data_IF_210524823280
#
_entry.id   IF_210524823280
#
_cell.length_a   1.000
_cell.length_b   1.000
_cell.length_c   1.000
_cell.angle_alpha   90.00
_cell.angle_beta   90.00
_cell.angle_gamma   90.00
#
_symmetry.space_group_name_H-M   'P 1'
#
loop_
_entity.id
_entity.type
_entity.pdbx_description
1 polymer ?
#
# COMPACT_ATOMS: atom_id res chain seq x y z
N UNK A 1 46.51 43.54 54.81
CA UNK A 1 46.00 43.18 53.34
C UNK A 1 44.25 42.26 53.10
N UNK A 2 43.40 42.83 52.99
CA UNK A 2 42.99 42.82 51.34
C UNK A 2 42.66 41.11 51.28
N UNK A 3 41.84 40.34 50.62
CA UNK A 3 40.43 40.94 49.89
C UNK A 3 39.59 39.96 49.62
N UNK A 4 37.93 40.59 49.75
CA UNK A 4 37.10 40.06 49.76
C UNK A 4 36.47 39.10 48.37
N UNK A 5 36.15 37.76 48.49
CA UNK A 5 35.93 37.49 46.61
C UNK A 5 33.96 36.31 47.73
N UNK A 6 33.59 37.53 47.48
CA UNK A 6 31.67 37.04 47.38
C UNK A 6 31.82 37.16 45.82
N UNK A 7 30.45 36.51 45.27
CA UNK A 7 29.54 36.44 43.61
C UNK A 7 30.82 35.75 43.28
N UNK A 8 29.85 34.21 42.54
CA UNK A 8 29.75 33.60 41.41
C UNK A 8 29.17 32.72 41.06
N UNK A 9 28.48 31.98 42.06
CA UNK A 9 27.70 30.94 41.69
C UNK A 9 26.43 30.68 41.75
N UNK A 10 25.33 31.72 42.10
CA UNK A 10 24.48 31.39 41.88
C UNK A 10 23.32 32.17 40.85
N UNK A 11 24.36 32.55 39.65
CA UNK A 11 23.81 33.38 38.51
C UNK A 11 23.71 32.20 37.30
N UNK A 12 24.74 31.38 37.51
CA UNK A 12 25.21 30.34 36.64
C UNK A 12 23.31 29.12 36.53
N UNK A 13 23.37 28.86 37.68
CA UNK A 13 22.10 28.04 38.19
C UNK A 13 20.64 28.25 37.38
N UNK A 14 20.70 29.85 37.94
CA UNK A 14 18.94 30.71 37.36
C UNK A 14 18.94 30.57 35.59
N UNK A 15 20.02 31.07 35.33
CA UNK A 15 20.14 30.62 33.81
C UNK A 15 19.83 29.02 32.82
N UNK A 16 20.10 28.01 33.66
CA UNK A 16 19.97 26.81 33.12
C UNK A 16 18.76 26.30 33.14
N UNK A 17 18.12 26.68 34.52
CA UNK A 17 16.93 26.23 35.40
C UNK A 17 15.28 26.79 34.32
N UNK A 18 16.18 28.06 33.82
CA UNK A 18 14.88 29.15 33.58
C UNK A 18 14.82 29.04 31.60
N UNK A 19 16.04 28.30 31.12
CA UNK A 19 15.71 27.90 29.82
C UNK A 19 15.19 26.70 29.53
N UNK A 20 15.53 25.63 30.60
CA UNK A 20 14.60 24.47 30.16
C UNK A 20 13.10 24.67 30.54
N UNK A 21 12.23 25.63 31.70
CA UNK A 21 11.23 25.86 31.47
C UNK A 21 10.89 26.36 30.66
N UNK A 22 11.07 27.15 29.69
CA UNK A 22 10.99 27.70 28.46
C UNK A 22 11.13 27.22 27.25
N UNK A 23 11.35 25.85 27.02
CA UNK A 23 11.76 24.85 26.21
C UNK A 23 10.37 24.06 26.24
N UNK A 24 9.72 23.96 26.91
CA UNK A 24 8.51 22.94 26.75
C UNK A 24 7.17 23.59 26.52
N UNK A 25 7.36 24.48 24.97
CA UNK A 25 6.13 24.87 24.55
C UNK A 25 4.86 23.47 25.07
N UNK A 26 3.59 23.59 26.03
CA UNK A 26 2.61 23.08 26.21
C UNK A 26 2.44 22.24 25.23
N UNK A 27 2.70 21.19 24.98
CA UNK A 27 2.34 20.62 23.61
C UNK A 27 0.49 20.17 23.70
N UNK A 28 0.09 20.88 23.28
CA UNK A 28 -1.58 20.54 23.44
C UNK A 28 -1.80 18.95 23.55
N UNK A 29 -2.70 18.84 24.27
CA UNK A 29 -2.95 17.74 24.90
C UNK A 29 -3.48 16.78 22.94
N UNK A 30 -3.40 15.28 23.03
CA UNK A 30 -3.97 14.85 21.36
C UNK A 30 -5.28 14.84 22.00
N UNK A 31 -5.91 14.91 22.52
CA UNK A 31 -7.67 15.20 22.64
C UNK A 31 -7.80 16.48 22.46
N UNK A 32 -7.58 17.65 22.89
CA UNK A 32 -7.89 18.99 23.16
C UNK A 32 -7.28 19.43 21.40
N UNK A 33 -6.25 18.85 20.72
CA UNK A 33 -5.96 19.44 19.47
C UNK A 33 -7.06 18.44 18.44
N UNK A 34 -7.28 17.13 18.44
CA UNK A 34 -8.55 16.24 18.08
C UNK A 34 -9.50 17.00 18.25
N UNK A 35 -10.45 17.48 19.21
CA UNK A 35 -11.87 17.88 19.41
C UNK A 35 -11.65 19.37 18.87
N UNK A 36 -10.19 20.33 18.86
CA UNK A 36 -10.76 21.33 18.16
C UNK A 36 -10.49 21.29 16.07
N UNK A 37 -9.90 20.62 16.08
CA UNK A 37 -9.43 20.12 14.48
C UNK A 37 -10.82 19.75 13.95
N UNK A 38 -11.24 18.75 14.98
CA UNK A 38 -12.99 18.32 14.37
C UNK A 38 -14.31 19.45 14.40
N UNK A 39 -13.85 20.18 15.00
CA UNK A 39 -14.87 21.72 15.13
C UNK A 39 -14.41 22.88 13.84
N UNK A 40 -13.47 22.49 13.16
CA UNK A 40 -12.74 23.10 12.28
C UNK A 40 -12.62 22.39 10.64
N UNK A 41 -12.75 21.14 10.72
CA UNK A 41 -12.37 20.47 9.37
C UNK A 41 -13.68 20.24 8.80
N UNK A 42 -13.98 20.94 7.48
CA UNK A 42 -15.49 20.97 7.29
C UNK A 42 -15.65 19.67 6.20
N UNK A 43 -15.09 18.85 5.11
CA UNK A 43 -14.76 18.48 4.71
C UNK A 43 -13.59 17.22 4.89
N UNK A 44 -13.83 15.76 4.87
CA UNK A 44 -12.92 14.48 5.19
C UNK A 44 -13.60 13.59 4.71
N UNK A 45 -13.04 13.17 3.61
CA UNK A 45 -13.16 11.79 2.71
C UNK A 45 -12.04 10.55 2.65
N UNK A 46 -12.42 9.58 2.43
CA UNK A 46 -11.61 8.20 2.38
C UNK A 46 -10.38 8.88 1.27
N UNK A 47 -10.85 9.44 0.03
CA UNK A 47 -10.09 9.81 -0.96
C UNK A 47 -8.54 10.66 -0.99
N UNK A 48 -9.00 11.32 0.27
CA UNK A 48 -8.06 12.50 1.05
C UNK A 48 -6.80 12.06 1.93
N UNK A 49 -7.41 10.51 2.48
CA UNK A 49 -6.05 10.10 3.32
C UNK A 49 -5.27 8.41 2.86
N UNK A 50 -5.92 7.63 2.01
CA UNK A 50 -6.56 6.39 2.07
C UNK A 50 -5.37 6.28 1.16
N UNK A 51 -5.07 6.96 0.60
CA UNK A 51 -3.37 6.64 -0.58
C UNK A 51 -2.67 7.99 -0.36
N UNK A 52 -2.32 8.36 1.00
CA UNK A 52 -1.87 9.14 1.64
C UNK A 52 -2.46 10.73 1.63
N UNK A 53 -1.93 11.81 2.39
CA UNK A 53 -2.69 12.79 1.85
C UNK A 53 -2.33 13.63 1.12
N UNK A 54 -3.09 14.48 0.42
CA UNK A 54 -3.30 15.07 -0.91
C UNK A 54 -3.89 16.34 -0.74
N UNK A 55 -3.49 17.45 -1.62
CA UNK A 55 -4.44 18.43 -1.42
C UNK A 55 -5.21 18.15 -2.42
N UNK A 56 -6.43 18.06 -2.33
CA UNK A 56 -7.41 18.22 -2.79
C UNK A 56 -7.89 19.52 -3.60
N UNK A 57 -7.54 19.43 -5.36
CA UNK A 57 -7.84 21.04 -6.16
C UNK A 57 -9.10 21.13 -6.03
N UNK A 58 -10.09 20.34 -5.64
CA UNK A 58 -11.49 21.13 -5.92
C UNK A 58 -11.98 21.34 -4.58
N UNK A 59 -11.15 21.20 -3.61
CA UNK A 59 -11.81 22.40 -2.01
C UNK A 59 -10.85 23.66 -2.51
N UNK A 60 -11.73 24.45 -2.31
CA UNK A 60 -11.10 25.66 -1.24
C UNK A 60 -9.78 25.94 -0.60
N UNK A 61 -8.85 26.16 -1.15
CA UNK A 61 -7.40 26.09 -0.34
C UNK A 61 -7.52 26.80 1.05
N UNK A 62 -7.99 27.66 1.50
CA UNK A 62 -8.61 28.03 2.80
C UNK A 62 -9.44 27.12 3.71
N UNK A 63 -10.49 26.36 2.88
CA UNK A 63 -11.19 25.25 3.71
C UNK A 63 -10.21 24.01 4.25
N UNK A 64 -9.24 23.82 3.25
CA UNK A 64 -8.14 22.80 3.28
C UNK A 64 -7.11 22.85 4.40
N UNK A 65 -6.93 24.06 5.16
CA UNK A 65 -6.32 24.25 6.05
C UNK A 65 -6.33 23.84 7.03
N UNK A 66 -7.36 23.36 7.58
CA UNK A 66 -7.00 22.57 9.15
C UNK A 66 -7.25 21.39 8.85
N UNK A 67 -7.09 20.49 7.43
CA UNK A 67 -7.05 19.08 7.29
C UNK A 67 -5.00 19.10 6.89
N UNK A 68 -4.57 20.08 6.44
CA UNK A 68 -3.20 20.48 6.42
C UNK A 68 -2.62 20.39 8.03
N UNK A 69 -3.28 20.99 8.88
CA UNK A 69 -2.78 21.16 10.32
C UNK A 69 -2.85 20.09 10.81
N UNK A 70 -3.88 19.30 10.28
CA UNK A 70 -3.87 18.08 11.33
C UNK A 70 -2.89 16.71 10.67
N UNK A 71 -2.39 17.04 9.41
CA UNK A 71 -1.73 16.09 8.76
C UNK A 71 -0.38 16.73 9.03
N UNK A 72 0.17 17.69 9.37
CA UNK A 72 0.97 17.98 10.03
C UNK A 72 1.76 17.75 11.45
N UNK A 73 0.94 17.95 12.25
CA UNK A 73 0.32 17.07 13.46
C UNK A 73 0.75 15.98 13.69
N UNK A 74 0.31 15.06 12.24
CA UNK A 74 0.81 13.60 11.96
C UNK A 74 2.25 13.15 12.44
N UNK A 75 3.02 14.30 11.28
CA UNK A 75 3.94 14.42 10.84
C UNK A 75 5.07 14.08 11.52
N UNK A 76 4.59 15.23 12.54
CA UNK A 76 5.48 15.74 13.34
C UNK A 76 5.98 15.36 14.99
N UNK A 77 4.97 14.36 14.83
CA UNK A 77 4.84 13.33 16.23
C UNK A 77 4.97 12.20 16.45
N UNK A 78 6.14 11.55 17.12
CA UNK A 78 6.17 10.24 17.59
C UNK A 78 5.38 9.65 17.93
N UNK A 79 3.89 9.91 17.55
CA UNK A 79 3.15 8.82 17.39
C UNK A 79 3.12 7.15 18.02
N UNK A 80 2.50 6.80 18.86
CA UNK A 80 1.76 5.64 18.88
C UNK A 80 0.44 4.83 19.17
N UNK A 81 0.35 3.94 18.53
CA UNK A 81 -1.14 3.20 18.81
C UNK A 81 -1.88 3.59 19.95
N UNK A 82 -1.27 3.47 20.84
CA UNK A 82 -1.68 4.30 22.22
C UNK A 82 -2.24 5.55 22.44
N UNK A 83 -1.59 6.16 22.06
CA UNK A 83 -2.15 7.90 21.62
C UNK A 83 -3.57 8.09 21.40
N UNK A 84 -3.99 7.03 20.47
CA UNK A 84 -5.29 7.51 19.92
C UNK A 84 -6.27 6.37 20.33
N UNK A 85 -6.10 5.47 21.14
CA UNK A 85 -6.89 4.34 20.91
C UNK A 85 -8.18 5.17 22.10
N UNK A 86 -7.82 5.92 23.12
CA UNK A 86 -8.92 5.98 23.84
C UNK A 86 -9.83 7.04 22.78
N UNK A 87 -9.65 7.78 21.87
CA UNK A 87 -10.40 8.53 21.20
C UNK A 87 -11.20 7.80 20.23
N UNK A 88 -11.20 6.54 20.03
CA UNK A 88 -12.27 6.09 19.07
C UNK A 88 -13.20 5.40 20.15
N UNK A 89 -13.13 5.78 21.40
CA UNK A 89 -14.60 5.87 22.10
C UNK A 89 -14.97 7.54 22.51
N UNK A 90 -14.45 8.46 21.96
CA UNK A 90 -14.94 9.87 22.19
C UNK A 90 -16.44 10.03 21.38
N UNK A 91 -17.36 10.93 22.21
CA UNK A 91 -18.30 11.10 22.16
C UNK A 91 -19.00 11.84 20.79
N UNK A 92 -17.68 12.55 20.31
CA UNK A 92 -18.00 13.50 19.43
C UNK A 92 -17.57 12.35 17.90
N UNK A 93 -18.16 11.87 16.83
CA UNK A 93 -18.47 10.88 15.91
C UNK A 93 -17.34 11.58 14.57
N UNK A 94 -17.01 13.09 14.95
CA UNK A 94 -15.82 13.47 14.16
C UNK A 94 -14.27 12.92 15.03
N UNK A 95 -14.18 13.02 16.47
CA UNK A 95 -13.13 13.34 16.73
C UNK A 95 -12.63 11.27 16.90
N UNK A 96 -13.77 10.83 16.82
CA UNK A 96 -13.41 9.19 16.44
C UNK A 96 -13.16 8.47 14.98
N UNK A 97 -13.30 9.81 14.08
CA UNK A 97 -12.95 9.91 12.73
C UNK A 97 -11.64 10.12 12.52
N UNK A 98 -11.11 11.00 13.17
CA UNK A 98 -9.41 11.70 13.07
C UNK A 98 -9.02 10.10 13.82
N UNK A 99 -9.28 9.99 14.82
CA UNK A 99 -8.55 8.83 15.67
C UNK A 99 -8.38 7.78 14.67
N UNK A 100 -9.55 7.13 14.19
CA UNK A 100 -9.23 6.11 12.49
C UNK A 100 -8.63 6.83 11.81
N UNK A 101 -8.10 7.84 11.35
CA UNK A 101 -7.62 8.28 9.97
C UNK A 101 -6.01 8.23 10.59
N UNK A 102 -5.74 8.96 12.48
CA UNK A 102 -4.78 8.91 13.09
C UNK A 102 -3.69 7.51 13.23
N UNK A 103 -4.73 6.26 13.65
CA UNK A 103 -4.31 4.96 13.40
C UNK A 103 -3.92 4.65 12.25
N UNK A 104 -4.46 5.04 10.99
CA UNK A 104 -4.15 4.89 9.79
C UNK A 104 -2.70 5.39 9.42
N UNK A 105 -2.43 6.20 9.76
CA UNK A 105 -1.25 7.49 9.81
C UNK A 105 -0.24 6.51 10.11
N UNK A 106 -0.09 5.71 11.43
CA UNK A 106 0.79 4.84 11.71
C UNK A 106 1.94 4.19 11.07
N UNK A 107 0.91 3.32 9.56
CA UNK A 107 1.08 2.34 8.89
C UNK A 107 1.44 1.10 9.28
N UNK A 108 1.06 0.80 10.60
CA UNK A 108 0.86 -0.24 11.21
C UNK A 108 -0.10 -1.44 11.23
N UNK A 109 -0.25 -2.35 10.44
CA UNK A 109 -1.67 -2.78 10.03
C UNK A 109 -2.04 -4.00 11.45
N UNK A 110 -1.29 -3.83 12.90
CA UNK A 110 -1.66 -4.36 14.09
C UNK A 110 -2.65 -3.69 14.79
N UNK A 111 -2.98 -1.98 13.73
CA UNK A 111 -4.37 -1.40 14.83
C UNK A 111 -5.88 -1.59 13.95
N UNK A 112 -5.66 -2.29 12.66
CA UNK A 112 -7.04 -2.98 12.26
C UNK A 112 -8.02 -3.72 13.29
N UNK A 113 -7.40 -4.71 14.12
CA UNK A 113 -8.20 -5.23 14.95
C UNK A 113 -9.57 -3.84 15.56
N UNK A 114 -8.45 -2.68 16.08
CA UNK A 114 -9.36 -2.01 16.83
C UNK A 114 -9.88 -0.86 16.28
N UNK A 115 -9.73 -0.69 14.96
CA UNK A 115 -10.74 -0.17 13.79
C UNK A 115 -11.89 -0.89 13.51
N UNK A 116 -11.91 -2.14 13.52
CA UNK A 116 -12.63 -3.19 13.19
C UNK A 116 -14.08 -2.96 13.87
N UNK A 117 -14.55 -2.85 14.81
CA UNK A 117 -15.35 -2.74 15.49
C UNK A 117 -16.32 -1.02 15.41
N UNK A 118 -15.65 -0.25 14.81
CA UNK A 118 -16.06 0.90 14.25
C UNK A 118 -16.62 1.09 13.05
N UNK A 119 -16.52 -0.82 12.13
CA UNK A 119 -17.14 -0.41 11.17
C UNK A 119 -18.62 -0.66 10.91
N UNK A 120 -19.31 -0.48 12.36
CA UNK A 120 -20.76 -0.50 12.38
C UNK A 120 -21.21 1.03 12.58
N UNK A 121 -20.49 1.51 13.24
CA UNK A 121 -20.89 2.90 13.64
C UNK A 121 -21.86 3.81 12.33
N UNK A 122 -22.89 4.05 13.01
CA UNK A 122 -23.84 4.84 12.14
C UNK A 122 -23.68 6.33 12.07
N UNK A 123 -22.58 6.60 13.35
CA UNK A 123 -23.27 8.13 13.51
C UNK A 123 -22.14 8.83 12.72
N UNK A 124 -22.97 9.69 11.90
CA UNK A 124 -22.68 10.75 10.86
C UNK A 124 -21.28 11.67 11.36
N UNK A 125 -20.05 11.84 10.28
CA UNK A 125 -19.75 12.04 10.60
C UNK A 125 -18.62 13.49 9.61
N UNK A 126 -17.67 13.96 9.51
CA UNK A 126 -17.31 14.88 8.22
C UNK A 126 -18.18 14.29 6.97
N UNK A 127 -18.70 15.48 5.54
CA UNK A 127 -19.14 15.03 4.70
C UNK A 127 -17.61 14.55 3.95
N UNK A 128 -17.96 14.27 2.59
CA UNK A 128 -17.04 13.86 1.89
C UNK A 128 -17.13 14.60 0.34
N UNK A 129 -16.71 14.72 0.08
CA UNK A 129 -16.59 15.32 -2.06
C UNK A 129 -17.23 14.32 -2.77
N UNK A 130 -18.14 14.86 -3.39
CA UNK A 130 -18.74 13.88 -5.07
C UNK A 130 -17.70 13.74 -5.73
N UNK A 131 -17.25 12.80 -6.40
CA UNK A 131 -16.32 12.75 -7.72
C UNK A 131 -17.82 13.10 -8.94
N UNK A 132 -17.53 14.29 -9.19
CA UNK A 132 -18.05 14.40 -10.12
C UNK A 132 -17.00 14.58 -11.45
N UNK A 133 -17.63 14.73 -12.74
CA UNK A 133 -16.65 14.58 -13.54
C UNK A 133 -16.85 16.05 -14.41
N UNK A 134 -15.67 17.22 -13.07
CA UNK A 134 -15.86 18.19 -13.04
C UNK A 134 -14.71 18.78 -13.47
N UNK A 135 -14.18 19.83 -14.72
CA UNK A 135 -12.82 20.16 -14.68
C UNK A 135 -12.23 20.57 -13.77
N UNK A 136 -10.67 20.09 -13.50
CA UNK A 136 -10.10 20.24 -12.34
C UNK A 136 -9.55 21.60 -12.25
N UNK A 137 -9.96 22.61 -12.98
CA UNK A 137 -9.43 23.49 -12.48
C UNK A 137 -11.34 24.67 -12.44
N UNK A 138 -12.01 24.32 -11.64
CA UNK A 138 -13.30 24.98 -11.48
C UNK A 138 -13.01 24.63 -9.43
N UNK A 139 -12.78 25.43 -8.34
CA UNK A 139 -12.74 25.67 -7.41
C UNK A 139 -14.51 25.20 -7.04
N UNK A 140 -14.50 24.07 -6.63
CA UNK A 140 -16.05 23.46 -6.27
C UNK A 140 -16.31 24.18 -5.01
N UNK A 141 -17.36 24.70 -4.80
CA UNK A 141 -18.09 25.27 -3.70
C UNK A 141 -18.47 24.31 -2.95
N UNK A 142 -18.05 24.01 -1.66
CA UNK A 142 -18.62 22.41 -0.35
C UNK A 142 -20.23 23.51 -0.09
N UNK A 143 -21.18 22.57 -0.61
CA UNK A 143 -22.29 22.65 -0.88
C UNK A 143 -22.92 21.48 -0.62
N UNK A 144 -24.70 20.93 -0.18
CA UNK A 144 -25.51 20.09 -0.33
C UNK A 144 -25.04 19.35 -1.78
N UNK A 145 -25.08 19.92 -2.41
CA UNK A 145 -24.82 19.33 -4.17
C UNK A 145 -23.53 18.68 -4.52
N UNK A 146 -22.62 19.09 -3.69
CA UNK A 146 -21.33 18.95 -4.09
C UNK A 146 -20.58 18.24 -3.06
N UNK A 147 -21.51 17.31 -1.85
CA UNK A 147 -20.94 16.70 -0.87
C UNK A 147 -22.19 15.26 -0.93
N UNK A 148 -21.28 14.53 0.17
CA UNK A 148 -22.17 13.06 0.52
C UNK A 148 -21.90 13.13 1.89
N UNK A 149 -22.92 13.06 2.38
CA UNK A 149 -23.24 12.01 3.69
C UNK A 149 -22.32 11.18 3.85
N UNK A 150 -21.90 10.49 5.44
CA UNK A 150 -21.04 9.75 5.98
C UNK A 150 -21.01 9.50 7.39
N UNK A 151 -20.72 7.71 7.52
CA UNK A 151 -20.49 7.21 8.84
C UNK A 151 -19.24 6.98 9.17
N UNK A 152 -19.07 7.34 10.60
CA UNK A 152 -18.13 7.00 11.28
C UNK A 152 -17.25 5.06 10.74
N UNK A 153 -18.56 4.75 10.13
CA UNK A 153 -18.16 3.18 10.06
C UNK A 153 -17.83 3.09 8.55
N UNK A 154 -18.52 3.77 7.36
CA UNK A 154 -18.10 3.94 6.27
C UNK A 154 -16.57 4.26 6.10
N UNK A 155 -16.20 5.07 7.02
CA UNK A 155 -14.44 5.30 6.97
C UNK A 155 -13.87 3.93 7.70
N UNK A 156 -13.96 3.96 8.32
CA UNK A 156 -13.06 2.58 9.05
C UNK A 156 -12.96 1.30 7.76
N UNK A 157 -14.81 1.14 7.46
CA UNK A 157 -14.79 0.24 6.33
C UNK A 157 -13.59 0.42 4.96
N UNK A 158 -13.49 1.84 5.17
CA UNK A 158 -12.27 1.91 3.64
C UNK A 158 -10.68 1.55 3.95
N UNK A 159 -10.92 2.11 5.57
CA UNK A 159 -9.10 1.91 5.88
C UNK A 159 -9.03 0.12 5.86
N UNK A 160 -10.12 -0.43 6.15
CA UNK A 160 -10.04 -1.88 6.39
C UNK A 160 -10.21 -2.35 5.02
N UNK A 161 -10.94 -2.22 4.07
CA UNK A 161 -10.59 -2.55 2.78
C UNK A 161 -9.93 -2.51 2.05
N UNK A 162 -9.02 -1.06 2.11
CA UNK A 162 -7.61 -1.04 1.67
C UNK A 162 -6.79 -1.93 1.35
N UNK A 163 -6.31 -2.57 2.87
CA UNK A 163 -5.51 -4.04 3.18
C UNK A 163 -6.20 -5.16 2.88
N UNK A 164 -7.54 -4.98 3.42
CA UNK A 164 -8.06 -6.54 2.36
C UNK A 164 -8.32 -6.74 1.14
N UNK A 165 -8.55 -5.63 0.37
CA UNK A 165 -8.33 -5.89 -1.12
C UNK A 165 -7.37 -6.09 -1.72
N UNK A 166 -6.05 -5.58 -1.04
CA UNK A 166 -4.83 -5.98 -1.17
C UNK A 166 -4.32 -7.60 -0.81
N UNK A 167 -5.02 -7.95 -0.28
CA UNK A 167 -4.56 -9.31 0.39
C UNK A 167 -5.71 -10.47 -0.38
N UNK A 168 -6.61 -10.01 -1.32
CA UNK A 168 -7.51 -10.27 -2.31
C UNK A 168 -9.00 -10.71 -1.79
N UNK A 169 -9.27 -9.68 -0.14
CA UNK A 169 -10.63 -10.24 -0.01
C UNK A 169 -11.50 -9.08 -0.71
N UNK A 170 -12.52 -9.09 -1.32
CA UNK A 170 -12.64 -7.90 -1.84
C UNK A 170 -14.52 -7.57 -1.89
N UNK A 171 -14.49 -8.26 -0.61
CA UNK A 171 -16.17 -8.81 -0.06
C UNK A 171 -16.68 -7.77 1.63
N UNK A 172 -15.78 -6.65 1.71
CA UNK A 172 -16.14 -5.57 2.56
C UNK A 172 -15.52 -6.39 3.67
N UNK A 173 -15.58 -5.69 4.78
CA UNK A 173 -15.12 -5.71 6.24
C UNK A 173 -16.21 -6.84 7.11
N UNK A 174 -17.14 -7.04 6.62
CA UNK A 174 -18.21 -7.67 7.19
C UNK A 174 -18.66 -8.81 6.54
N UNK A 175 -17.79 -8.94 5.12
CA UNK A 175 -18.12 -9.82 4.39
C UNK A 175 -19.61 -10.19 3.78
N UNK A 176 -20.15 -10.59 2.69
CA UNK A 176 -21.05 -10.98 1.86
C UNK A 176 -20.90 -12.34 1.92
N UNK A 177 -22.51 -13.11 2.33
CA UNK A 177 -22.74 -14.61 1.25
C UNK A 177 -21.99 -15.57 0.82
N UNK A 178 -22.01 -16.15 1.93
CA UNK A 178 -20.43 -16.84 1.88
C UNK A 178 -18.93 -16.51 1.56
N UNK A 179 -19.01 -15.40 1.56
CA UNK A 179 -17.44 -14.85 1.27
C UNK A 179 -16.74 -14.30 2.26
N UNK A 180 -15.78 -14.28 2.54
CA UNK A 180 -15.17 -13.61 3.83
C UNK A 180 -14.99 -12.46 4.15
N UNK A 181 -14.60 -12.40 5.53
CA UNK A 181 -15.07 -10.62 5.81
C UNK A 181 -13.37 -10.73 6.64
N UNK A 182 -13.37 -9.73 7.72
CA UNK A 182 -11.87 -9.15 8.14
C UNK A 182 -11.89 -10.13 9.24
N UNK A 183 -12.50 -10.91 9.64
CA UNK A 183 -12.68 -11.97 10.76
C UNK A 183 -11.74 -13.19 10.01
N UNK A 184 -11.92 -13.75 8.54
CA UNK A 184 -11.13 -14.49 7.76
C UNK A 184 -10.36 -14.11 7.30
N UNK A 185 -10.14 -12.55 7.04
CA UNK A 185 -8.56 -11.99 6.81
C UNK A 185 -7.80 -12.32 7.56
N UNK A 186 -8.05 -11.85 8.97
CA UNK A 186 -7.50 -11.72 10.16
C UNK A 186 -6.88 -12.83 10.47
N UNK A 187 -7.49 -13.75 10.26
CA UNK A 187 -6.95 -15.06 10.83
C UNK A 187 -5.53 -15.48 10.26
N UNK A 188 -5.33 -15.25 9.09
CA UNK A 188 -4.31 -14.89 7.70
C UNK A 188 -3.08 -14.18 8.29
N UNK A 189 -3.49 -13.09 8.81
CA UNK A 189 -2.15 -12.08 8.98
C UNK A 189 -1.87 -11.54 10.43
N UNK A 190 -2.84 -12.58 11.35
CA UNK A 190 -2.58 -12.08 12.87
C UNK A 190 -1.04 -12.45 13.32
N UNK A 191 -0.22 -11.55 14.10
CA UNK A 191 0.96 -12.22 14.64
C UNK A 191 1.94 -11.52 13.22
N UNK A 192 1.28 -11.32 11.98
CA UNK A 192 2.55 -11.48 11.23
C UNK A 192 3.20 -9.80 11.53
N UNK A 193 4.78 -9.85 11.27
CA UNK A 193 5.54 -8.84 11.28
C UNK A 193 4.92 -7.79 9.66
N UNK A 194 4.98 -8.88 8.45
CA UNK A 194 4.55 -8.50 7.26
C UNK A 194 4.06 -8.74 6.12
N UNK A 195 3.29 -8.50 4.86
CA UNK A 195 2.37 -9.26 3.76
C UNK A 195 3.10 -8.43 2.66
N UNK A 196 2.81 -9.01 1.52
CA UNK A 196 3.28 -8.49 0.18
C UNK A 196 1.97 -7.56 -0.05
N UNK A 197 0.73 -7.63 0.78
CA UNK A 197 -0.63 -7.02 0.38
C UNK A 197 -0.15 -5.63 1.28
N UNK A 198 -0.10 -5.60 2.44
CA UNK A 198 0.68 -4.69 3.64
C UNK A 198 1.56 -3.17 2.40
N UNK A 199 2.49 -3.99 2.23
CA UNK A 199 3.62 -3.39 1.11
C UNK A 199 2.84 -2.61 0.26
N UNK A 200 1.74 -3.24 -0.27
CA UNK A 200 1.33 -2.48 -1.47
C UNK A 200 0.03 -1.25 -1.07
N UNK A 201 -0.21 -1.36 0.03
CA UNK A 201 -0.76 -0.31 0.78
C UNK A 201 0.15 0.79 0.78
N UNK A 202 1.40 0.38 2.10
CA UNK A 202 2.13 1.51 1.95
C UNK A 202 2.63 2.20 0.64
N UNK A 203 2.89 1.16 -0.55
CA UNK A 203 3.56 1.40 -1.66
C UNK A 203 2.65 3.14 -2.30
N UNK A 204 1.13 2.40 -2.09
CA UNK A 204 0.07 3.19 -2.91
C UNK A 204 0.05 4.66 -1.97
N UNK A 205 0.41 4.58 -0.93
CA UNK A 205 0.47 5.51 0.05
C UNK A 205 1.93 6.49 0.25
N UNK A 206 2.87 6.02 -0.32
CA UNK A 206 4.30 6.36 -0.75
C UNK A 206 4.25 7.07 -1.93
N UNK A 207 3.51 6.87 -3.15
CA UNK A 207 3.32 6.92 -4.52
C UNK A 207 2.49 7.98 -4.76
N UNK A 208 1.38 8.00 -3.86
CA UNK A 208 0.06 8.75 -3.93
C UNK A 208 -0.86 8.25 -5.03
N UNK A 209 -0.72 6.74 -4.87
CA UNK A 209 -1.10 5.86 -6.15
C UNK A 209 -1.34 7.03 -7.25
N UNK A 210 -0.44 7.31 -7.65
CA UNK A 210 -0.09 8.24 -9.29
C UNK A 210 0.25 7.44 -10.21
N UNK A 211 -0.09 7.44 -11.48
CA UNK A 211 1.23 6.62 -12.53
C UNK A 211 1.22 7.39 -13.96
N UNK A 212 2.55 8.21 -14.05
CA UNK A 212 3.63 8.00 -13.57
C UNK A 212 3.89 8.87 -12.42
N UNK A 213 4.79 8.16 -11.55
CA UNK A 213 4.89 8.56 -10.09
C UNK A 213 5.72 9.64 -10.09
N UNK A 214 5.11 11.23 -9.13
CA UNK A 214 5.87 12.46 -8.88
C UNK A 214 7.37 12.56 -8.63
N UNK A 215 8.25 13.54 -9.12
CA UNK A 215 9.82 13.37 -8.23
C UNK A 215 9.60 13.63 -7.16
N UNK A 216 8.73 14.29 -6.27
CA UNK A 216 8.24 14.42 -4.62
C UNK A 216 8.27 13.28 -4.16
N UNK A 217 7.43 12.28 -4.60
CA UNK A 217 7.64 10.95 -4.20
C UNK A 217 8.69 9.39 -3.98
N UNK A 218 9.62 10.18 -4.68
CA UNK A 218 10.61 9.38 -5.02
C UNK A 218 11.63 8.75 -3.63
N UNK A 219 11.74 9.85 -2.75
CA UNK A 219 11.93 9.59 -1.51
C UNK A 219 11.46 8.79 -0.57
N UNK A 220 10.21 8.92 -0.30
CA UNK A 220 9.22 7.94 0.05
C UNK A 220 9.30 6.72 -0.57
N UNK A 221 9.37 6.61 -1.61
CA UNK A 221 9.13 5.61 -2.20
C UNK A 221 10.47 4.58 -1.97
N UNK A 222 11.62 4.93 -1.96
CA UNK A 222 13.36 4.82 -1.91
C UNK A 222 13.15 4.34 -0.43
N UNK A 223 12.69 5.19 0.63
CA UNK A 223 12.37 4.32 2.09
C UNK A 223 11.95 3.35 2.18
N UNK A 224 10.43 3.26 1.18
CA UNK A 224 9.89 1.62 1.64
C UNK A 224 10.49 0.50 0.92
N UNK A 225 11.89 1.01 -0.12
CA UNK A 225 12.37 0.29 -1.05
C UNK A 225 13.36 -0.57 -0.09
N UNK A 226 13.79 0.35 0.74
CA UNK A 226 15.27 -0.04 1.93
C UNK A 226 14.81 -0.94 2.74
N UNK A 227 13.38 -0.57 3.43
CA UNK A 227 12.46 -2.25 4.43
C UNK A 227 12.49 -3.03 4.04
N UNK A 228 12.09 -2.96 2.92
CA UNK A 228 11.43 -4.75 1.63
C UNK A 228 12.69 -5.34 1.59
N UNK A 229 14.28 -4.45 1.25
CA UNK A 229 15.19 -4.77 1.32
C UNK A 229 15.69 -5.96 2.24
N UNK A 230 15.26 -5.66 3.73
CA UNK A 230 15.34 -6.18 4.76
C UNK A 230 14.93 -7.14 4.93
N UNK A 231 13.66 -7.77 4.11
CA UNK A 231 12.83 -9.32 3.90
C UNK A 231 14.04 -10.02 3.86
N UNK A 232 14.08 -11.38 4.79
CA UNK A 232 14.73 -12.54 3.90
C UNK A 232 14.62 -13.30 2.51
N UNK A 233 15.18 -13.31 1.82
CA UNK A 233 14.79 -14.32 0.62
C UNK A 233 14.17 -15.86 1.16
N UNK A 234 13.38 -16.26 0.34
CA UNK A 234 12.69 -15.88 -1.05
C UNK A 234 11.52 -14.56 -1.05
N UNK A 235 11.06 -14.27 0.27
CA UNK A 235 10.45 -13.56 0.01
C UNK A 235 10.10 -11.99 -0.34
N UNK A 236 11.62 -11.64 -0.07
CA UNK A 236 11.97 -10.29 -0.67
C UNK A 236 11.57 -10.02 -2.59
N UNK A 237 12.38 -10.92 -2.94
CA UNK A 237 12.00 -11.34 -4.62
C UNK A 237 10.91 -11.50 -4.74
N UNK A 238 9.63 -12.17 -3.87
CA UNK A 238 8.07 -12.33 -4.52
C UNK A 238 7.61 -10.81 -4.01
N UNK A 239 7.93 -10.57 -3.46
CA UNK A 239 7.22 -9.11 -2.81
C UNK A 239 7.57 -8.40 -3.75
N UNK A 240 9.19 -7.75 -4.18
CA UNK A 240 9.04 -7.10 -5.75
C UNK A 240 8.66 -7.51 -6.64
N UNK A 241 8.22 -8.61 -6.81
CA UNK A 241 7.23 -8.95 -8.13
C UNK A 241 5.69 -8.94 -8.22
N UNK A 242 5.13 -9.05 -6.68
CA UNK A 242 3.98 -8.89 -6.58
C UNK A 242 3.51 -7.28 -6.66
N UNK A 243 4.37 -6.37 -6.51
CA UNK A 243 4.27 -5.06 -6.53
C UNK A 243 4.81 -4.61 -7.63
N UNK A 244 5.02 -5.22 -8.66
CA UNK A 244 5.12 -4.81 -10.07
C UNK A 244 4.15 -4.85 -10.35
N UNK A 245 4.22 -3.52 -11.48
CA UNK A 245 2.46 -2.71 -11.85
C UNK A 245 1.29 -2.12 -11.12
N UNK A 246 2.20 -2.46 -9.76
CA UNK A 246 1.41 -1.34 -8.56
C UNK A 246 1.95 -0.02 -8.71
N UNK A 247 0.86 0.99 -8.52
CA UNK A 247 1.23 2.63 -8.46
C UNK A 247 2.21 2.74 -7.81
N UNK A 248 3.80 3.36 -8.20
CA UNK A 248 4.72 3.72 -7.82
C UNK A 248 6.05 2.24 -7.64
N UNK A 249 5.39 1.47 -8.83
CA UNK A 249 6.42 0.49 -9.28
C UNK A 249 7.67 0.69 -9.69
N UNK A 250 7.39 1.78 -11.05
CA UNK A 250 8.33 2.57 -11.32
C UNK A 250 9.49 2.88 -10.80
N UNK A 251 9.46 3.43 -9.73
CA UNK A 251 10.29 4.23 -9.05
C UNK A 251 10.98 2.85 -7.98
N UNK A 252 10.05 2.07 -7.37
CA UNK A 252 10.71 1.14 -6.13
C UNK A 252 11.30 0.05 -6.85
N UNK A 253 11.41 -0.29 -8.01
CA UNK A 253 11.89 -2.07 -8.54
C UNK A 253 12.09 -1.37 -10.37
N UNK A 254 13.31 -1.02 -10.61
CA UNK A 254 13.32 -1.23 -11.94
C UNK A 254 13.50 -2.67 -12.70
N UNK A 255 12.73 -2.31 -14.38
CA UNK A 255 12.67 -3.76 -14.86
C UNK A 255 13.88 -4.46 -14.77
N UNK A 256 14.73 -4.12 -14.98
CA UNK A 256 16.25 -4.94 -15.25
C UNK A 256 16.39 -5.37 -13.89
N UNK A 257 16.22 -5.02 -12.92
CA UNK A 257 16.67 -5.57 -11.20
C UNK A 257 15.66 -6.50 -10.95
N UNK A 258 14.50 -6.47 -11.87
CA UNK A 258 13.78 -7.46 -10.95
C UNK A 258 13.99 -8.59 -12.08
N UNK A 259 14.03 -8.43 -13.12
CA UNK A 259 14.27 -9.56 -14.53
C UNK A 259 16.00 -10.29 -13.84
N UNK A 260 16.59 -9.36 -13.15
CA UNK A 260 17.80 -10.14 -12.36
C UNK A 260 17.68 -10.98 -11.41
N UNK A 261 16.67 -9.86 -10.18
CA UNK A 261 16.50 -10.78 -9.01
C UNK A 261 15.81 -12.59 -8.96
N UNK A 262 15.12 -12.32 -10.12
CA UNK A 262 14.58 -13.90 -10.79
C UNK A 262 15.21 -14.56 -11.40
N UNK A 263 16.36 -14.11 -12.56
CA UNK A 263 17.38 -15.13 -13.00
C UNK A 263 17.72 -15.65 -11.78
N UNK A 264 18.40 -14.84 -10.81
CA UNK A 264 19.43 -15.24 -9.32
C UNK A 264 18.56 -16.44 -8.45
N UNK A 265 16.71 -16.33 -8.37
CA UNK A 265 16.45 -17.31 -7.88
C UNK A 265 16.12 -18.91 -8.43
N UNK A 266 16.81 -18.80 -9.54
CA UNK A 266 16.74 -19.66 -10.26
C UNK A 266 15.51 -20.44 -11.19
N UNK A 267 15.90 -21.64 -12.34
CA UNK A 267 14.73 -22.13 -13.11
C UNK A 267 13.74 -23.00 -12.09
N UNK A 268 13.70 -23.57 -11.02
CA UNK A 268 12.84 -24.15 -10.39
C UNK A 268 12.14 -23.51 -9.40
N UNK A 269 12.70 -22.18 -8.81
CA UNK A 269 11.92 -21.51 -7.96
C UNK A 269 11.08 -20.86 -9.30
N UNK A 270 11.13 -20.90 -10.18
CA UNK A 270 10.22 -20.16 -11.09
C UNK A 270 8.77 -20.70 -11.56
N UNK A 271 9.60 -21.89 -11.57
CA UNK A 271 8.83 -23.23 -12.09
C UNK A 271 7.79 -23.95 -10.99
N UNK A 272 8.17 -23.62 -9.76
CA UNK A 272 7.32 -23.64 -8.64
C UNK A 272 6.32 -22.50 -8.64
N UNK A 273 6.71 -21.49 -8.56
CA UNK A 273 5.38 -20.67 -9.19
C UNK A 273 4.71 -20.80 -10.31
N UNK A 274 5.13 -21.09 -11.44
CA UNK A 274 3.68 -21.29 -12.37
C UNK A 274 3.40 -22.68 -12.06
N UNK A 275 3.92 -23.48 -11.16
CA UNK A 275 3.09 -24.61 -10.95
C UNK A 275 1.95 -24.34 -9.76
N UNK A 276 1.90 -22.99 -9.55
CA UNK A 276 0.98 -22.40 -8.09
C UNK A 276 1.81 -23.41 -6.77
N UNK A 277 2.75 -23.59 -6.62
CA UNK A 277 3.60 -24.58 -5.37
C UNK A 277 4.71 -23.54 -5.03
N UNK A 278 4.61 -21.35 -4.91
CA UNK A 278 5.44 -21.06 -4.19
C UNK A 278 6.27 -21.29 -2.95
N UNK A 279 7.02 -20.97 -2.46
CA UNK A 279 7.87 -21.37 -1.59
C UNK A 279 8.33 -20.03 -0.43
N UNK A 280 6.51 -19.90 -0.19
CA UNK A 280 6.04 -18.42 0.69
C UNK A 280 5.44 -18.77 1.82
N UNK A 281 5.61 -17.94 2.46
CA UNK A 281 4.51 -18.41 3.87
C UNK A 281 3.79 -17.21 3.93
N UNK A 282 3.78 -16.24 2.98
CA UNK A 282 3.00 -14.81 2.66
C UNK A 282 1.55 -15.16 2.08
N UNK A 283 0.39 -15.46 3.01
CA UNK A 283 -1.07 -15.39 2.28
C UNK A 283 -0.79 -14.77 0.81
N UNK A 284 -0.14 -13.11 1.10
CA UNK A 284 -0.61 -12.72 -0.30
C UNK A 284 0.29 -13.13 -1.61
N UNK A 285 1.13 -13.90 -1.61
CA UNK A 285 2.00 -14.36 -2.31
C UNK A 285 1.51 -15.55 -2.70
N UNK A 286 0.16 -16.80 -1.66
CA UNK A 286 -0.54 -17.51 -2.42
C UNK A 286 -1.21 -17.70 -3.69
N UNK A 287 -1.28 -18.68 -4.29
CA UNK A 287 -1.97 -18.85 -6.09
C UNK A 287 -3.27 -18.25 -6.04
N UNK A 288 -3.73 -17.19 -6.62
CA UNK A 288 -5.17 -16.78 -6.94
C UNK A 288 -5.33 -16.21 -8.26
N UNK A 289 -6.00 -15.93 -8.58
CA UNK A 289 -6.30 -14.80 -9.59
C UNK A 289 -5.62 -13.82 -10.09
N UNK A 290 -5.65 -12.53 -8.77
CA UNK A 290 -4.90 -11.57 -8.86
C UNK A 290 -4.89 -11.16 -7.59
N UNK A 291 -3.54 -10.86 -7.20
CA UNK A 291 -2.20 -10.38 -7.92
C UNK A 291 -0.85 -11.58 -8.64
N UNK A 292 -1.64 -12.84 -8.03
CA UNK A 292 -0.54 -13.80 -8.92
C UNK A 292 -0.17 -14.23 -9.97
N UNK A 293 -1.55 -14.16 -10.97
CA UNK A 293 -1.34 -14.26 -12.39
C UNK A 293 -0.55 -12.85 -12.94
N UNK A 294 -0.27 -11.69 -12.56
CA UNK A 294 0.18 -10.75 -13.09
C UNK A 294 2.04 -11.32 -12.83
N UNK A 295 2.04 -11.87 -11.54
CA UNK A 295 3.23 -12.55 -11.34
C UNK A 295 3.71 -13.25 -12.51
N UNK A 296 2.45 -14.28 -12.93
CA UNK A 296 3.11 -15.51 -13.81
C UNK A 296 3.45 -15.03 -14.85
N UNK A 297 2.09 -13.89 -15.54
CA UNK A 297 2.65 -13.30 -16.58
C UNK A 297 4.09 -12.26 -17.39
N UNK A 298 4.26 -12.01 -15.87
CA UNK A 298 5.73 -10.76 -16.13
C UNK A 298 7.04 -12.12 -16.15
N UNK A 299 7.05 -13.27 -15.59
CA UNK A 299 7.90 -14.85 -15.83
C UNK A 299 8.01 -14.85 -17.10
N UNK A 300 6.67 -14.79 -17.69
CA UNK A 300 5.80 -15.69 -19.19
C UNK A 300 6.70 -14.35 -20.29
N UNK A 301 6.20 -13.31 -20.10
CA UNK A 301 7.09 -12.25 -20.87
C UNK A 301 8.18 -11.54 -20.85
N UNK A 302 8.91 -12.17 -20.00
CA UNK A 302 10.64 -12.37 -19.61
C UNK A 302 10.95 -13.80 -20.02
N UNK A 303 10.27 -14.74 -20.58
CA UNK A 303 10.80 -16.21 -20.73
C UNK A 303 11.61 -16.19 -21.65
N UNK A 304 12.31 -15.45 -22.62
CA UNK A 304 12.87 -15.68 -23.68
C UNK A 304 14.28 -15.33 -22.68
N UNK A 305 14.62 -14.86 -21.13
CA UNK A 305 15.85 -15.05 -20.85
C UNK A 305 15.18 -16.01 -19.43
N UNK A 306 14.00 -16.28 -19.28
CA UNK A 306 13.98 -17.40 -18.42
C UNK A 306 14.23 -18.64 -18.53
N UNK A 307 14.42 -19.83 -18.07
CA UNK A 307 14.28 -21.44 -18.35
C UNK A 307 13.04 -21.43 -18.99
N UNK A 308 12.18 -21.00 -19.56
CA UNK A 308 11.17 -21.25 -20.37
C UNK A 308 11.42 -20.40 -21.99
N UNK A 309 12.67 -20.20 -22.08
CA UNK A 309 13.18 -19.74 -23.43
C UNK A 309 13.45 -21.16 -24.29
N UNK A 310 14.18 -20.20 -25.42
CA UNK A 310 14.66 -21.36 -26.52
C UNK A 310 15.65 -22.48 -26.21
N UNK A 311 16.29 -21.64 -25.07
CA UNK A 311 17.42 -22.90 -24.89
C UNK A 311 16.78 -23.51 -23.29
N UNK A 312 15.83 -23.57 -22.78
CA UNK A 312 15.26 -24.10 -21.75
C UNK A 312 14.47 -25.61 -22.66
N UNK A 313 13.80 -25.24 -23.65
CA UNK A 313 13.02 -25.82 -24.63
C UNK A 313 14.11 -27.19 -24.82
N UNK A 314 14.77 -26.10 -25.81
CA UNK A 314 15.73 -26.67 -26.94
C UNK A 314 16.23 -28.22 -25.80
N UNK A 315 16.83 -27.88 -24.45
CA UNK A 315 17.47 -28.62 -23.66
C UNK A 315 15.93 -29.77 -23.00
N UNK A 316 15.37 -29.56 -22.85
CA UNK A 316 14.04 -30.23 -22.66
C UNK A 316 13.87 -31.03 -23.65
N UNK A 317 14.04 -30.60 -24.71
CA UNK A 317 12.97 -31.25 -26.18
C UNK A 317 15.01 -32.22 -26.30
N UNK A 318 15.86 -31.82 -26.03
CA UNK A 318 16.99 -32.64 -26.18
C UNK A 318 16.71 -33.95 -24.85
N UNK A 319 16.62 -33.61 -24.21
CA UNK A 319 16.29 -34.51 -22.84
C UNK A 319 15.04 -35.39 -23.05
N UNK A 320 13.96 -34.95 -23.88
CA UNK A 320 12.98 -35.98 -23.93
C UNK A 320 13.18 -36.44 -25.75
N UNK A 321 14.37 -35.84 -26.02
CA UNK A 321 14.70 -36.63 -27.30
C UNK A 321 15.65 -38.38 -26.84
N UNK A 322 15.98 -38.05 -26.01
CA UNK A 322 16.96 -39.12 -25.40
C UNK A 322 16.27 -39.86 -24.64
N UNK A 323 15.13 -39.81 -23.96
CA UNK A 323 14.26 -40.28 -23.21
C UNK A 323 13.17 -41.01 -23.64
N UNK A 324 12.25 -40.14 -25.11
CA UNK A 324 11.23 -40.81 -25.52
C UNK A 324 11.57 -40.18 -27.21
N UNK A 325 12.20 -40.90 -27.95
CA UNK A 325 12.78 -40.45 -28.98
C UNK A 325 11.91 -40.72 -30.08
N UNK A 326 10.51 -41.41 -29.58
CA UNK A 326 9.80 -41.99 -30.99
C UNK A 326 8.52 -40.46 -30.90
N UNK A 327 8.14 -40.67 -29.32
CA UNK A 327 7.17 -39.81 -29.06
C UNK A 327 7.41 -37.94 -29.35
N UNK A 328 8.72 -38.10 -29.14
CA UNK A 328 9.29 -37.03 -29.68
C UNK A 328 9.09 -36.24 -30.98
N UNK A 329 9.48 -37.30 -31.60
CA UNK A 329 9.85 -37.80 -33.33
C UNK A 329 8.27 -37.47 -33.40
N UNK A 330 7.51 -37.96 -33.58
CA UNK A 330 5.69 -37.90 -34.05
C UNK A 330 5.46 -36.50 -33.45
N UNK A 331 5.33 -35.93 -32.47
CA UNK A 331 5.19 -34.78 -31.83
C UNK A 331 5.57 -33.34 -32.51
N UNK A 332 7.13 -33.39 -32.65
CA UNK A 332 7.50 -32.72 -33.90
C UNK A 332 7.17 -32.76 -35.06
N UNK A 333 6.78 -33.94 -36.25
CA UNK A 333 6.70 -33.95 -37.33
C UNK A 333 5.20 -33.11 -37.29
N UNK A 334 3.89 -33.11 -36.17
CA UNK A 334 3.13 -32.90 -36.08
C UNK A 334 2.69 -31.47 -36.18
N UNK A 335 3.79 -30.77 -35.33
CA UNK A 335 4.24 -29.24 -35.48
C UNK A 335 4.35 -28.89 -36.42
N UNK A 336 5.35 -29.51 -37.27
CA UNK A 336 5.76 -29.08 -38.31
C UNK A 336 4.82 -28.89 -39.36
N UNK A 337 3.88 -30.13 -39.29
CA UNK A 337 2.91 -30.04 -40.59
C UNK A 337 1.87 -28.85 -40.26
N UNK A 338 1.89 -28.27 -39.02
CA UNK A 338 0.70 -27.59 -38.77
C UNK A 338 1.05 -26.38 -38.66
N UNK A 339 2.36 -25.68 -38.80
CA UNK A 339 2.90 -24.68 -38.78
C UNK A 339 3.19 -24.40 -40.74
N UNK A 340 3.17 -25.35 -41.03
CA UNK A 340 3.69 -25.15 -42.68
C UNK A 340 1.69 -24.88 -43.02
N UNK A 341 1.04 -25.68 -42.63
CA UNK A 341 -0.53 -25.68 -43.04
C UNK A 341 -0.85 -23.86 -42.18
N UNK A 342 -0.58 -23.47 -41.26
CA UNK A 342 -0.79 -22.30 -41.12
C UNK A 342 -0.44 -21.65 -41.95
N UNK A 343 1.03 -21.56 -42.59
CA UNK A 343 1.45 -20.45 -43.42
C UNK A 343 1.71 -20.41 -44.46
N UNK A 344 0.78 -21.92 -45.19
CA UNK A 344 0.22 -21.98 -46.47
C UNK A 344 -1.08 -20.98 -46.39
N UNK A 345 -1.77 -20.58 -44.91
CA UNK A 345 -3.24 -19.99 -44.88
C UNK A 345 -3.14 -18.57 -44.65
N UNK A 346 -2.00 -17.85 -44.26
CA UNK A 346 -1.88 -16.74 -43.78
C UNK A 346 -1.61 -15.50 -45.11
N UNK A 347 -1.70 -15.90 -46.19
CA UNK A 347 -1.85 -15.13 -47.42
C UNK A 347 -3.33 -14.90 -47.76
N UNK A 348 -4.04 -16.04 -47.43
CA UNK A 348 -5.64 -15.66 -47.84
C UNK A 348 -6.03 -15.24 -46.55
N UNK A 349 -5.68 -15.10 -45.40
CA UNK A 349 -6.11 -14.27 -44.08
C UNK A 349 -5.75 -12.51 -44.14
N UNK A 350 -4.54 -12.60 -45.12
CA UNK A 350 -4.10 -10.87 -45.18
C UNK A 350 -4.67 -10.57 -45.99
N UNK A 351 -6.06 -11.19 -47.27
CA UNK A 351 -6.25 -10.09 -48.34
C UNK A 351 -7.69 -10.01 -47.82
N UNK A 352 -8.34 -10.30 -46.67
CA UNK A 352 -9.17 -9.57 -46.22
C UNK A 352 -8.82 -8.17 -45.51
#
# INVERSE_FOLDING_TARGET
MIRRFHLTVSTVFLFVVTTWLAGQSQQEPVRSTFERLASQIVVLGPDQFIYGFRDNSQIPPKEFVPVREFTQFLEDGNWTKSDFLALLKHNDAKVRTLALVALYSLDDPQVLPDIFPLVTDQASTFVAMLHFAAPSFVETRITPETTQKQTVGRIASAIIDAYMKSGGFNYGPLGNRGQPGFREYWKLYAGRSTSAGWWSVRLARASHSTSPTQRDRFAPIRQLRAQIDLLPEPDRTWTLLRLNDDTGSDVLVPHEELVRLLKDRGPDSLMDLLKRNIRSNDPDLQPRHSPYGRMCIFILQNSAWSPLGFDFFMRDKTKALEQFPKEVGELTATLSRWRAALRARIPALIKK
#
